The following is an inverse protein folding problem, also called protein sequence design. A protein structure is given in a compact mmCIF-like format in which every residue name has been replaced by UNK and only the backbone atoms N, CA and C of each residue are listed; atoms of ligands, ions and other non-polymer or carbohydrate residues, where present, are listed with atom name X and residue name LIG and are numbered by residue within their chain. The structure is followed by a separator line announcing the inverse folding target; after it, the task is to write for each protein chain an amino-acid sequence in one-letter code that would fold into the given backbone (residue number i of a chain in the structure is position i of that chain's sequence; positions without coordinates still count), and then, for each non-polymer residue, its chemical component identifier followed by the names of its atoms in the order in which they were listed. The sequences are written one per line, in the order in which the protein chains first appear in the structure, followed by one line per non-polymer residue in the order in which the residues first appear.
data_IF_734696375498
#
_entry.id   IF_734696375498
#
_cell.length_a   1.000
_cell.length_b   1.000
_cell.length_c   1.000
_cell.angle_alpha   90.00
_cell.angle_beta   90.00
_cell.angle_gamma   90.00
#
_symmetry.space_group_name_H-M   'P 1'
#
loop_
_entity.id
_entity.type
_entity.pdbx_description
1 polymer ?
#
# COMPACT_ATOMS: atom_id res chain seq x y z
N UNK A 1 -15.17 -17.52 -31.82
CA UNK A 1 -14.44 -16.11 -31.38
C UNK A 1 -14.64 -15.94 -30.28
N UNK A 2 -14.15 -15.42 -29.43
CA UNK A 2 -13.90 -15.10 -27.83
C UNK A 2 -14.07 -13.60 -28.25
N UNK A 3 -14.64 -13.17 -27.83
CA UNK A 3 -14.56 -11.43 -27.79
C UNK A 3 -13.78 -11.74 -26.22
N UNK A 4 -12.30 -11.07 -25.90
CA UNK A 4 -12.07 -10.69 -24.60
C UNK A 4 -12.66 -9.37 -24.04
N UNK A 5 -13.40 -9.21 -23.23
CA UNK A 5 -13.91 -7.98 -22.97
C UNK A 5 -12.81 -6.79 -22.93
N UNK A 6 -12.70 -5.85 -23.25
CA UNK A 6 -11.69 -4.83 -23.10
C UNK A 6 -12.37 -3.93 -22.16
N UNK A 7 -10.92 -4.67 -20.82
CA UNK A 7 -10.94 -4.09 -19.53
C UNK A 7 -10.45 -2.84 -19.99
N UNK A 8 -12.06 -1.68 -20.16
CA UNK A 8 -11.38 0.16 -19.90
C UNK A 8 -11.06 0.27 -18.50
N UNK A 9 -9.27 0.28 -18.74
CA UNK A 9 -8.68 0.73 -17.10
C UNK A 9 -9.57 1.94 -17.20
N UNK A 10 -10.08 2.43 -16.30
CA UNK A 10 -10.62 3.25 -15.39
C UNK A 10 -9.45 3.81 -14.74
N UNK A 11 -8.84 4.71 -15.63
CA UNK A 11 -7.52 5.48 -14.32
C UNK A 11 -8.18 5.92 -13.37
N UNK A 12 -7.33 5.15 -11.99
CA UNK A 12 -7.96 5.74 -10.80
C UNK A 12 -6.79 6.51 -10.91
N UNK A 13 -7.50 7.93 -9.84
CA UNK A 13 -6.73 8.82 -9.27
C UNK A 13 -6.31 9.04 -8.52
N UNK A 14 -4.79 9.74 -8.21
CA UNK A 14 -3.72 9.53 -7.08
C UNK A 14 -4.60 10.56 -5.89
N UNK A 15 -4.33 10.51 -4.93
CA UNK A 15 -4.75 11.47 -3.63
C UNK A 15 -4.21 13.06 -3.98
N UNK A 16 -2.98 12.96 -5.02
CA UNK A 16 -2.42 14.37 -5.38
C UNK A 16 -1.50 14.76 -4.13
N UNK A 17 -0.69 15.81 -4.29
CA UNK A 17 0.58 15.59 -3.09
C UNK A 17 0.05 17.77 -3.15
N UNK A 18 0.15 18.13 -1.19
CA UNK A 18 0.28 19.43 -1.72
C UNK A 18 1.39 20.45 -1.28
N UNK A 19 2.53 19.36 -1.52
CA UNK A 19 3.91 19.58 -1.69
C UNK A 19 4.25 21.05 -2.63
N UNK A 20 5.21 21.90 -2.17
CA UNK A 20 5.30 23.18 -3.20
C UNK A 20 6.43 22.90 -4.08
N UNK A 21 7.02 21.80 -3.89
CA UNK A 21 7.94 21.53 -4.82
C UNK A 21 7.92 19.88 -5.54
N UNK A 22 8.71 19.46 -5.91
CA UNK A 22 8.87 17.54 -6.06
C UNK A 22 8.27 16.66 -4.73
N UNK A 23 8.04 15.39 -4.59
CA UNK A 23 6.79 14.62 -3.75
C UNK A 23 7.49 13.30 -4.50
N UNK A 24 7.98 12.13 -3.70
CA UNK A 24 8.05 10.87 -4.13
C UNK A 24 6.34 10.90 -3.86
N UNK A 25 6.47 9.42 -4.90
CA UNK A 25 5.28 8.81 -5.36
C UNK A 25 5.90 7.30 -5.36
N UNK A 26 4.60 7.02 -5.73
CA UNK A 26 4.45 5.06 -6.31
C UNK A 26 3.23 4.56 -6.37
N UNK A 27 2.94 4.13 -8.29
CA UNK A 27 1.83 3.48 -8.10
C UNK A 27 1.98 2.07 -8.08
N UNK A 28 1.06 0.94 -7.88
CA UNK A 28 0.95 0.17 -8.36
C UNK A 28 0.29 -1.34 -8.73
N UNK A 29 0.25 -2.10 -9.53
CA UNK A 29 -0.60 -3.24 -9.90
C UNK A 29 -0.45 -4.35 -9.73
N UNK A 30 -1.16 -4.70 -8.41
CA UNK A 30 -1.23 -6.17 -8.36
C UNK A 30 -2.60 -7.01 -8.52
N UNK A 31 -2.03 -8.60 -8.85
CA UNK A 31 -3.04 -9.47 -8.26
C UNK A 31 -2.65 -10.40 -6.90
N UNK A 32 -4.47 -10.70 -6.59
CA UNK A 32 -4.34 -11.08 -5.43
C UNK A 32 -5.54 -12.32 -5.64
N UNK A 33 -4.78 -13.61 -4.83
CA UNK A 33 -5.42 -14.85 -5.13
C UNK A 33 -6.89 -14.55 -3.77
N UNK A 34 -7.80 -14.00 -3.97
CA UNK A 34 -8.65 -13.56 -3.61
C UNK A 34 -9.59 -12.92 -3.74
N UNK A 35 -10.75 -12.83 -3.14
CA UNK A 35 -11.91 -11.49 -3.78
C UNK A 35 -11.61 -10.00 -3.03
N UNK A 36 -12.21 -9.35 -3.89
CA UNK A 36 -11.75 -7.56 -3.77
C UNK A 36 -12.00 -7.34 -2.15
N UNK A 37 -13.75 -8.36 -1.85
CA UNK A 37 -13.64 -7.91 -0.60
C UNK A 37 -12.74 -8.41 0.56
N UNK A 38 -12.29 -9.37 0.59
CA UNK A 38 -11.46 -10.32 1.42
C UNK A 38 -10.29 -9.38 1.39
N UNK A 39 -9.88 -9.42 0.14
CA UNK A 39 -8.17 -8.47 0.48
C UNK A 39 -8.38 -6.81 1.23
N UNK A 40 -9.70 -6.11 0.77
CA UNK A 40 -10.04 -4.66 1.32
C UNK A 40 -10.45 -5.20 2.80
N UNK A 41 -10.80 -6.33 2.87
CA UNK A 41 -10.98 -6.41 4.70
C UNK A 41 -10.22 -6.45 5.28
N UNK A 42 -8.82 -7.59 4.23
CA UNK A 42 -7.49 -7.50 5.24
C UNK A 42 -6.57 -6.31 5.38
N UNK A 43 -6.73 -5.45 4.54
CA UNK A 43 -6.38 -3.90 4.25
C UNK A 43 -6.95 -3.06 5.68
N UNK A 44 -8.13 -3.29 5.70
CA UNK A 44 -8.74 -2.45 7.00
C UNK A 44 -8.50 -2.93 8.14
N UNK A 45 -8.51 -4.67 8.54
CA UNK A 45 -8.18 -5.40 9.58
C UNK A 45 -6.35 -5.10 9.87
N UNK A 46 -5.66 -4.83 9.13
CA UNK A 46 -4.71 -4.28 9.43
C UNK A 46 -4.14 -3.09 10.29
N UNK A 47 -5.03 -2.07 9.56
CA UNK A 47 -5.07 -0.86 9.77
C UNK A 47 -6.05 -0.60 11.65
N UNK A 48 -6.83 -1.16 11.69
CA UNK A 48 -7.49 -1.21 13.05
C UNK A 48 -6.94 -2.37 13.98
N UNK A 49 -5.65 -3.31 13.42
CA UNK A 49 -4.82 -3.85 13.90
C UNK A 49 -3.75 -3.07 15.13
N UNK A 50 -3.90 -1.62 14.66
CA UNK A 50 -2.38 -1.02 15.05
C UNK A 50 -2.46 -1.29 16.47
N UNK A 51 -1.70 -1.03 17.35
CA UNK A 51 -0.51 -1.93 17.23
C UNK A 51 -0.12 -3.33 18.05
N UNK A 52 -1.69 -3.41 18.46
CA UNK A 52 -1.72 -4.75 19.06
C UNK A 52 -1.76 -5.98 18.52
N UNK A 53 -2.24 -6.21 16.90
CA UNK A 53 -2.80 -7.14 16.33
C UNK A 53 -2.04 -7.30 15.00
N UNK A 54 -1.38 -6.25 14.72
CA UNK A 54 -0.72 -5.30 13.19
C UNK A 54 0.26 -4.38 14.00
N UNK A 55 1.20 -4.42 13.19
CA UNK A 55 2.09 -2.95 13.06
C UNK A 55 2.69 -3.20 11.39
N UNK A 56 3.20 -2.05 11.37
CA UNK A 56 3.34 -1.62 10.09
C UNK A 56 4.97 -2.31 10.02
N UNK A 57 5.66 -2.96 9.11
CA UNK A 57 7.13 -3.39 9.10
C UNK A 57 8.00 -2.20 8.79
N UNK A 58 7.57 -1.35 7.73
CA UNK A 58 8.44 -1.05 6.97
C UNK A 58 8.30 0.54 7.70
N UNK A 59 8.86 0.78 8.89
CA UNK A 59 9.77 2.17 9.76
C UNK A 59 8.98 2.68 10.86
N UNK A 60 7.77 1.21 11.07
CA UNK A 60 6.87 1.19 12.25
C UNK A 60 6.18 2.72 11.54
N UNK A 61 5.35 3.18 10.83
CA UNK A 61 4.54 3.54 10.39
C UNK A 61 2.59 3.38 10.95
N UNK A 62 1.98 4.66 11.03
CA UNK A 62 0.59 4.27 11.29
C UNK A 62 -0.42 4.75 9.99
N UNK A 63 -1.10 3.66 9.92
CA UNK A 63 -1.86 4.12 8.59
C UNK A 63 -3.38 4.38 9.80
N UNK A 64 -3.99 5.53 8.74
CA UNK A 64 -5.54 5.79 8.99
C UNK A 64 -6.12 5.95 8.27
N UNK A 65 -7.62 5.48 7.98
CA UNK A 65 -8.53 5.22 6.94
C UNK A 65 -8.97 6.35 6.88
N UNK A 66 -8.75 6.99 5.62
CA UNK A 66 -9.19 9.08 5.45
C UNK A 66 -11.13 8.50 4.49
N UNK A 67 -10.96 7.50 3.59
CA UNK A 67 -12.15 7.41 3.10
C UNK A 67 -12.30 5.62 2.85
N UNK A 68 -13.68 5.31 3.08
CA UNK A 68 -14.03 3.79 2.87
C UNK A 68 -15.32 3.24 2.85
N UNK A 69 -15.98 4.78 2.30
CA UNK A 69 -17.46 5.14 1.77
C UNK A 69 -18.02 4.02 0.82
N UNK A 70 -16.83 3.76 -0.18
CA UNK A 70 -17.11 3.06 -1.85
C UNK A 70 -16.27 1.23 -1.57
N UNK A 71 -17.18 0.69 -1.75
CA UNK A 71 -16.70 -1.02 -1.71
C UNK A 71 -15.21 -1.29 -2.99
N UNK A 72 -15.47 -0.46 -3.94
CA UNK A 72 -14.63 -0.69 -4.82
C UNK A 72 -13.30 0.72 -4.35
N UNK A 73 -12.88 1.16 -3.78
CA UNK A 73 -11.99 1.70 -3.45
C UNK A 73 -12.01 2.22 -1.84
N UNK A 74 -10.34 2.67 -1.47
CA UNK A 74 -9.91 2.53 0.16
C UNK A 74 -8.96 3.81 -0.05
N UNK A 75 -9.57 4.94 0.59
CA UNK A 75 -8.10 6.13 0.87
C UNK A 75 -7.50 5.81 2.25
N UNK A 76 -6.60 6.22 2.07
CA UNK A 76 -5.74 6.57 4.00
C UNK A 76 -4.77 7.42 3.98
N UNK A 77 -4.34 7.08 4.51
CA UNK A 77 -3.22 8.55 4.93
C UNK A 77 -2.11 7.63 5.98
N UNK A 78 -0.81 7.46 5.84
CA UNK A 78 0.13 7.10 6.50
C UNK A 78 1.02 7.84 6.84
N UNK A 79 1.81 8.12 8.42
CA UNK A 79 2.47 8.65 9.12
C UNK A 79 4.04 7.82 9.66
N UNK A 80 5.22 8.43 9.26
CA UNK A 80 6.42 7.31 9.66
C UNK A 80 6.55 7.70 10.84
N UNK A 81 6.71 6.37 11.08
CA UNK A 81 7.43 5.83 12.73
C UNK A 81 8.12 7.16 13.59
N UNK A 82 8.94 7.61 13.05
CA UNK A 82 9.51 9.29 13.21
C UNK A 82 8.61 10.27 12.96
N UNK A 83 7.56 9.97 12.75
CA UNK A 83 6.70 11.34 12.80
C UNK A 83 6.76 12.55 11.48
N UNK A 84 7.94 12.22 10.65
CA UNK A 84 8.41 13.22 10.11
C UNK A 84 7.37 13.46 8.55
N UNK A 85 7.36 12.21 8.23
CA UNK A 85 6.48 12.43 6.44
C UNK A 85 4.89 11.34 6.86
N UNK A 86 3.98 12.18 6.06
CA UNK A 86 3.37 11.62 5.97
C UNK A 86 2.83 11.47 4.20
N UNK A 87 2.49 10.31 4.08
CA UNK A 87 1.69 10.37 2.65
C UNK A 87 0.28 10.12 2.77
N UNK A 88 -0.84 9.69 1.26
CA UNK A 88 -1.79 9.76 0.83
C UNK A 88 -1.49 8.71 0.35
N UNK A 89 -2.48 7.54 0.26
CA UNK A 89 -2.92 6.69 -0.21
C UNK A 89 -3.92 6.12 -0.82
N UNK A 90 -4.16 5.54 -1.98
CA UNK A 90 -5.41 4.80 -2.61
C UNK A 90 -5.09 4.04 -3.50
N UNK A 91 -6.49 2.87 -2.94
CA UNK A 91 -6.41 1.83 -3.72
C UNK A 91 -7.51 1.77 -3.94
N UNK A 92 -7.53 1.01 -5.32
CA UNK A 92 -9.22 0.72 -6.27
C UNK A 92 -8.92 -1.20 -6.55
N UNK A 93 -10.50 -1.32 -6.22
CA UNK A 93 -10.49 -2.90 -6.22
C UNK A 93 -11.03 -2.94 -7.71
N UNK A 94 -10.68 -4.25 -8.37
CA UNK A 94 -11.30 -4.58 -9.32
C UNK A 94 -11.50 -6.36 -8.94
N UNK A 95 -13.06 -6.77 -9.15
CA UNK A 95 -13.08 -8.45 -8.97
C UNK A 95 -12.80 -8.61 -10.83
N UNK A 96 -12.39 -9.79 -10.98
CA UNK A 96 -11.86 -10.84 -11.91
C UNK A 96 -13.23 -11.49 -12.02
N UNK A 97 -13.82 -11.74 -12.94
CA UNK A 97 -15.15 -12.87 -13.18
C UNK A 97 -14.91 -14.14 -12.43
N UNK A 98 -14.07 -14.73 -12.48
CA UNK A 98 -13.84 -15.65 -11.63
C UNK A 98 -13.11 -16.17 -11.19
N UNK A 99 -11.87 -15.12 -10.45
CA UNK A 99 -10.31 -15.25 -9.83
C UNK A 99 -10.00 -14.63 -9.04
N UNK A 100 -9.08 -13.83 -9.40
CA UNK A 100 -7.88 -13.05 -7.97
C UNK A 100 -8.99 -11.33 -8.32
N UNK A 101 -8.53 -10.90 -7.29
CA UNK A 101 -8.95 -9.22 -7.20
C UNK A 101 -7.72 -8.53 -7.73
N UNK A 102 -8.14 -7.31 -8.61
CA UNK A 102 -6.99 -6.35 -9.51
C UNK A 102 -6.77 -6.05 -8.07
N UNK A 103 -5.78 -5.28 -7.52
CA UNK A 103 -5.35 -4.23 -6.68
C UNK A 103 -4.71 -3.22 -7.44
N UNK A 104 -4.97 -1.81 -7.13
CA UNK A 104 -4.38 -1.26 -8.23
C UNK A 104 -4.07 0.03 -6.67
N UNK A 105 -3.09 0.76 -6.56
CA UNK A 105 -2.79 1.64 -5.66
C UNK A 105 -1.49 2.52 -6.21
N UNK A 106 -2.10 3.78 -5.42
CA UNK A 106 -0.95 4.80 -5.16
C UNK A 106 -0.70 5.76 -4.01
N UNK A 107 0.47 6.00 -3.80
CA UNK A 107 1.26 6.60 -2.61
C UNK A 107 1.60 7.91 -3.00
N UNK A 108 1.30 9.15 -2.44
CA UNK A 108 2.04 10.15 -2.79
C UNK A 108 1.94 11.16 -1.37
N UNK A 109 3.91 11.39 -1.55
CA UNK A 109 4.45 12.59 0.02
C UNK A 109 3.10 13.65 -0.34
N UNK A 110 3.00 14.18 1.40
CA UNK A 110 2.09 15.37 1.32
C UNK A 110 3.20 16.36 1.64
N UNK A 111 4.81 16.04 1.65
CA UNK A 111 5.98 16.97 1.70
C UNK A 111 7.45 16.81 0.77
N UNK A 112 7.69 18.05 0.29
CA UNK A 112 9.20 17.99 -0.16
C UNK A 112 9.66 16.70 -0.58
N UNK A 113 10.15 15.77 -1.11
CA UNK A 113 10.61 14.75 -0.92
C UNK A 113 11.44 14.47 -2.44
N UNK A 114 13.02 13.96 -2.47
CA UNK A 114 13.65 14.07 -3.57
C UNK A 114 14.01 12.68 -4.08
N UNK A 115 14.00 11.65 -2.42
CA UNK A 115 14.60 10.64 -2.58
C UNK A 115 13.69 9.63 -1.30
N UNK A 116 12.92 8.84 -1.40
CA UNK A 116 12.07 8.23 -0.23
C UNK A 116 12.90 6.99 0.07
N UNK A 117 13.78 6.13 -0.06
CA UNK A 117 13.96 4.70 0.25
C UNK A 117 13.22 3.33 -0.18
N UNK A 118 11.70 3.79 -0.92
CA UNK A 118 11.00 3.44 -1.25
C UNK A 118 10.04 2.83 -0.47
N UNK A 119 9.74 4.39 0.36
CA UNK A 119 8.57 4.42 1.54
C UNK A 119 7.22 4.41 0.73
N UNK A 120 7.29 4.71 -0.64
CA UNK A 120 5.66 5.24 -1.43
C UNK A 120 5.45 4.12 -1.44
N UNK A 121 6.40 3.14 -2.01
CA UNK A 121 5.95 1.65 -2.52
C UNK A 121 5.51 0.79 -1.67
N UNK A 122 6.72 0.57 -0.35
CA UNK A 122 6.44 -0.02 1.04
C UNK A 122 5.07 0.51 1.57
N UNK A 123 4.81 1.59 1.52
CA UNK A 123 3.48 1.50 2.69
C UNK A 123 2.32 1.20 1.75
N UNK A 124 2.47 0.96 0.27
CA UNK A 124 1.32 0.13 -0.35
C UNK A 124 1.64 -1.02 -0.06
N UNK A 125 2.54 -1.81 -0.78
CA UNK A 125 2.85 -3.21 -0.27
C UNK A 125 2.79 -3.79 0.66
N UNK A 126 2.77 -3.32 1.93
CA UNK A 126 2.69 -3.55 3.57
C UNK A 126 1.18 -3.55 3.58
N UNK A 127 0.13 -3.14 2.85
CA UNK A 127 -0.95 -3.66 2.85
C UNK A 127 -1.77 -4.33 2.02
N UNK A 128 -1.61 -5.27 1.49
CA UNK A 128 -1.39 -6.11 0.47
C UNK A 128 -0.60 -7.56 0.59
N UNK A 129 0.62 -6.99 0.91
CA UNK A 129 1.40 -8.70 0.69
C UNK A 129 0.91 -9.68 1.50
N UNK A 130 1.35 -10.71 0.93
CA UNK A 130 1.24 -12.37 1.96
C UNK A 130 2.27 -12.40 2.64
N UNK A 131 1.94 -13.79 3.54
CA UNK A 131 2.93 -14.21 4.22
C UNK A 131 4.50 -15.12 3.10
N UNK A 132 4.43 -15.28 2.45
CA UNK A 132 4.95 -15.54 1.34
C UNK A 132 5.69 -14.30 1.29
N UNK A 133 5.24 -12.86 1.40
CA UNK A 133 6.73 -11.92 0.99
C UNK A 133 7.30 -11.32 2.53
N UNK A 134 7.11 -12.21 3.29
CA UNK A 134 7.77 -12.06 4.25
C UNK A 134 6.35 -11.22 5.46
N UNK A 135 5.27 -10.52 5.11
CA UNK A 135 4.37 -10.19 6.11
C UNK A 135 3.92 -10.75 6.97
N UNK A 136 2.70 -10.38 7.84
CA UNK A 136 1.93 -11.18 8.47
C UNK A 136 0.81 -10.88 8.89
N UNK A 137 -0.29 -11.07 7.57
CA UNK A 137 -2.12 -10.98 7.38
C UNK A 137 -2.56 -11.33 8.86
N UNK A 138 -3.81 -10.44 8.86
CA UNK A 138 -4.18 -10.51 10.19
C UNK A 138 -5.53 -11.70 10.08
N UNK A 139 -6.24 -11.10 8.95
CA UNK A 139 -7.54 -11.88 8.53
C UNK A 139 -7.34 -13.00 7.32
N UNK A 140 -6.87 -12.31 5.91
CA UNK A 140 -6.37 -12.86 5.13
C UNK A 140 -5.29 -13.36 4.52
N UNK A 141 -4.58 -14.26 4.33
CA UNK A 141 -3.42 -14.69 3.31
C UNK A 141 -3.39 -14.75 1.79
N UNK A 142 -3.84 -13.82 0.95
CA UNK A 142 -4.02 -13.84 -0.18
C UNK A 142 -2.07 -14.27 -0.81
N UNK A 143 -2.35 -15.26 -2.03
CA UNK A 143 -1.37 -14.92 -3.10
C UNK A 143 -1.02 -13.43 -3.95
N UNK A 144 0.08 -13.38 -3.48
CA UNK A 144 0.36 -11.86 -4.59
C UNK A 144 1.30 -11.68 -5.39
N UNK A 145 0.87 -11.53 -6.79
CA UNK A 145 1.89 -11.03 -7.79
C UNK A 145 1.65 -9.55 -8.10
N UNK A 146 2.88 -9.06 -8.04
CA UNK A 146 2.66 -7.61 -8.75
C UNK A 146 3.54 -7.36 -10.68
N UNK A 147 2.29 -6.83 -11.01
CA UNK A 147 2.38 -6.78 -12.16
C UNK A 147 3.29 -5.38 -12.87
N UNK A 148 2.62 -4.62 -12.22
CA UNK A 148 3.62 -2.99 -12.33
C UNK A 148 3.86 -2.12 -11.15
N UNK A 149 4.88 -1.95 -11.21
CA UNK A 149 5.49 -0.81 -9.59
C UNK A 149 5.75 0.35 -10.64
N UNK A 150 5.27 1.83 -10.23
CA UNK A 150 5.85 2.72 -11.04
C UNK A 150 6.58 3.99 -9.98
N UNK A 151 7.47 4.58 -9.88
CA UNK A 151 8.05 5.16 -8.85
C UNK A 151 8.23 6.35 -9.57
N UNK A 152 7.90 7.29 -8.57
CA UNK A 152 8.30 8.60 -8.95
C UNK A 152 9.86 8.93 -9.18
N UNK A 153 10.44 9.99 -10.15
CA UNK A 153 12.12 10.07 -10.18
C UNK A 153 12.61 10.18 -8.97
N UNK A 154 13.27 9.65 -9.05
CA UNK A 154 14.11 9.57 -7.26
C UNK A 154 13.65 8.64 -6.20
N UNK A 155 12.43 7.87 -6.27
CA UNK A 155 11.82 7.54 -5.27
C UNK A 155 12.12 6.26 -5.80
N UNK A 156 12.44 5.08 -4.57
CA UNK A 156 12.70 3.92 -4.72
C UNK A 156 11.29 2.50 -4.72
N UNK A 157 12.08 1.44 -5.20
CA UNK A 157 10.41 0.54 -5.11
C UNK A 157 11.16 -1.09 -4.94
N UNK A 158 12.21 -0.91 -4.22
CA UNK A 158 12.82 -2.48 -4.08
C UNK A 158 12.29 -3.10 -2.63
N UNK A 159 11.45 -4.28 -2.89
CA UNK A 159 10.52 -5.06 -1.98
C UNK A 159 11.49 -5.11 -0.88
N UNK A 160 12.82 -5.53 -0.69
CA UNK A 160 13.86 -5.79 0.17
C UNK A 160 14.09 -5.07 0.90
N UNK A 161 13.73 -3.32 1.08
CA UNK A 161 13.53 -2.76 1.66
C UNK A 161 12.00 -2.41 2.51
N UNK A 162 11.18 -3.18 2.35
CA UNK A 162 9.85 -2.25 2.82
C UNK A 162 9.79 -3.48 3.97
N UNK A 163 10.60 -5.24 4.53
CA UNK A 163 10.62 -5.70 6.01
C UNK A 163 11.92 -5.06 6.77
N UNK A 164 11.43 -3.20 6.82
CA UNK A 164 12.76 -3.04 7.50
C UNK A 164 12.12 -1.70 8.72
N UNK A 165 12.26 -2.35 10.24
CA UNK A 165 12.40 -0.94 10.94
C UNK A 165 13.59 -0.17 10.90
N UNK A 166 13.07 0.99 11.39
CA UNK A 166 13.95 1.81 11.27
C UNK A 166 14.78 1.77 13.16
N UNK A 167 16.34 1.29 12.93
CA UNK A 167 16.88 1.57 14.46
C UNK A 167 16.55 2.27 15.70
N UNK A 168 15.83 3.22 15.45
CA UNK A 168 15.11 4.24 16.59
C UNK A 168 13.85 3.62 16.78
N UNK A 169 13.16 2.71 16.31
CA UNK A 169 11.89 2.22 16.84
C UNK A 169 12.69 0.52 17.57
N UNK A 170 13.56 0.08 17.31
CA UNK A 170 13.96 -0.49 17.84
C UNK A 170 14.88 -0.83 19.28
N UNK A 171 15.43 0.27 19.59
CA UNK A 171 15.94 0.74 20.78
C UNK A 171 15.28 1.45 21.49
N UNK A 172 13.54 1.67 21.30
CA UNK A 172 12.68 2.08 21.93
C UNK A 172 11.61 0.75 22.72
N UNK A 173 11.82 -0.25 21.89
CA UNK A 173 11.55 -1.97 22.51
C UNK A 173 12.56 -2.74 23.22
N UNK A 174 13.82 -2.42 23.81
CA UNK A 174 14.46 -3.32 24.87
C UNK A 174 14.88 -4.53 24.05
N UNK A 175 15.86 -4.33 22.95
CA UNK A 175 16.38 -5.61 22.48
C UNK A 175 17.57 -4.96 22.18
#
# INVERSE_FOLDING_TARGET
MWAFPLLLAVGYECPGSSAPFFHASCKVSASAGALCSAVRAEMLARVNGQFGRWHDPHNNGTYQITDASDAGSLSLQRRTGDGKFTDKLRFVFTDSADGPCDVQGCSESQVTSFSDFSTNYCNLRMLYCSSADGCRPVITDASVSEREVVASLGAGHDPSACLKLKEGVLRSRGL
#
